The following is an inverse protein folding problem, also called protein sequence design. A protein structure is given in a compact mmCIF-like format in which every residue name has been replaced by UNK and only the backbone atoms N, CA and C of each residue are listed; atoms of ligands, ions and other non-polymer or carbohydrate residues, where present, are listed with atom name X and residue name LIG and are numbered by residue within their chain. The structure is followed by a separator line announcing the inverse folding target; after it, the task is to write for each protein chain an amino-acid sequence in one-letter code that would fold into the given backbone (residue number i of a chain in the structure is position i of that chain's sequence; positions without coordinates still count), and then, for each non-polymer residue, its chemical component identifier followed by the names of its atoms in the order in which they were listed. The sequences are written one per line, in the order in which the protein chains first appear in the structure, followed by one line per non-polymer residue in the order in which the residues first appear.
data_IF_857988330350
#
_entry.id   IF_857988330350
#
_cell.length_a   1.000
_cell.length_b   1.000
_cell.length_c   1.000
_cell.angle_alpha   90.00
_cell.angle_beta   90.00
_cell.angle_gamma   90.00
#
_symmetry.space_group_name_H-M   'P 1'
#
loop_
_entity.id
_entity.type
_entity.pdbx_description
1 polymer ?
#
# COMPACT_ATOMS: atom_id res chain seq x y z
N UNK A 1 -4.65 -6.35 4.81
CA UNK A 1 -5.56 -7.42 5.91
C UNK A 1 -6.12 -5.85 6.86
N UNK A 2 -6.55 -5.84 7.87
CA UNK A 2 -6.69 -4.73 8.89
C UNK A 2 -6.29 -5.18 10.29
N UNK A 3 -5.20 -4.58 10.70
CA UNK A 3 -4.07 -4.81 11.57
C UNK A 3 -4.82 -4.48 13.25
N UNK A 4 -5.36 -3.50 12.98
CA UNK A 4 -6.48 -2.30 13.94
C UNK A 4 -7.41 -1.56 13.49
N UNK A 5 -8.63 -1.15 13.93
CA UNK A 5 -9.43 -0.45 13.84
C UNK A 5 -9.23 0.77 12.75
N UNK A 6 -9.16 0.57 11.07
CA UNK A 6 -9.19 1.97 10.45
C UNK A 6 -7.77 1.66 9.68
N UNK A 7 -7.26 0.39 10.42
CA UNK A 7 -5.69 0.52 9.66
C UNK A 7 -5.82 -0.64 8.71
N UNK A 8 -4.89 -0.78 7.57
CA UNK A 8 -4.73 -1.19 6.89
C UNK A 8 -3.45 -1.94 6.40
N UNK A 9 -3.14 -3.15 6.51
CA UNK A 9 -1.61 -3.17 6.10
C UNK A 9 -1.34 -4.15 4.98
N UNK A 10 -1.12 -3.54 3.80
CA UNK A 10 -0.74 -4.51 2.50
C UNK A 10 0.76 -4.90 2.20
N UNK A 11 0.71 -6.33 2.32
CA UNK A 11 2.28 -7.09 1.82
C UNK A 11 2.37 -6.62 0.27
N UNK A 12 3.25 -6.27 -0.29
CA UNK A 12 3.84 -5.94 -1.79
C UNK A 12 4.97 -6.33 -2.13
N UNK A 13 5.36 -6.62 -3.52
CA UNK A 13 6.49 -7.42 -4.07
C UNK A 13 6.78 -8.76 -3.35
N UNK A 14 8.06 -9.03 -2.90
CA UNK A 14 8.42 -10.28 -4.05
C UNK A 14 7.91 -11.39 -3.63
N UNK A 15 8.58 -12.69 -4.23
CA UNK A 15 8.68 -14.33 -3.70
C UNK A 15 9.48 -14.55 -2.11
N UNK A 16 10.00 -13.61 -1.53
CA UNK A 16 10.34 -13.59 -0.09
C UNK A 16 12.01 -14.65 -0.39
N UNK A 17 12.75 -14.60 -1.35
CA UNK A 17 13.60 -15.35 -1.26
C UNK A 17 14.95 -14.68 -2.06
N UNK A 18 15.03 -13.52 -2.10
CA UNK A 18 16.54 -12.47 -2.75
C UNK A 18 16.05 -10.95 -2.48
N UNK A 19 17.51 -10.34 -1.99
CA UNK A 19 17.52 -9.34 -1.51
C UNK A 19 17.29 -7.93 -2.84
N UNK A 20 17.29 -8.60 -4.00
CA UNK A 20 16.83 -7.95 -5.48
C UNK A 20 15.58 -8.14 -5.43
N UNK A 21 14.65 -8.66 -4.63
CA UNK A 21 12.73 -8.31 -4.66
C UNK A 21 12.50 -8.01 -3.47
N UNK A 22 12.48 -6.81 -2.98
CA UNK A 22 12.10 -6.76 -1.60
C UNK A 22 10.61 -7.35 -1.68
N UNK A 23 10.27 -7.28 -0.04
CA UNK A 23 8.96 -7.28 0.26
C UNK A 23 8.88 -6.58 1.39
N UNK A 24 7.68 -5.30 1.02
CA UNK A 24 7.24 -4.03 1.85
C UNK A 24 6.12 -4.46 2.43
N UNK A 25 5.42 -3.27 3.43
CA UNK A 25 4.34 -3.27 3.56
C UNK A 25 4.04 -1.76 3.13
N UNK A 26 2.58 -1.46 2.78
CA UNK A 26 1.86 -0.35 2.58
C UNK A 26 0.85 -0.22 3.77
N UNK A 27 0.20 0.88 3.82
CA UNK A 27 -0.45 1.03 4.70
C UNK A 27 -1.81 1.80 4.27
N UNK A 28 -2.92 1.52 4.06
CA UNK A 28 -4.07 2.18 4.14
C UNK A 28 -4.86 2.91 5.50
N UNK A 29 -4.84 3.89 5.89
CA UNK A 29 -5.73 4.42 7.05
C UNK A 29 -7.21 4.82 6.97
N UNK A 30 -7.74 4.52 7.15
CA UNK A 30 -9.24 4.90 6.76
C UNK A 30 -9.89 6.17 8.09
N UNK A 31 -10.30 7.16 7.67
CA UNK A 31 -11.24 8.22 8.01
C UNK A 31 -12.51 8.06 8.00
N UNK A 32 -13.15 8.80 8.87
CA UNK A 32 -14.78 9.16 8.73
C UNK A 32 -14.83 9.55 6.69
N UNK A 33 -14.10 10.63 6.40
CA UNK A 33 -14.59 11.03 5.22
C UNK A 33 -13.63 10.91 4.13
N UNK A 34 -12.12 10.61 4.74
CA UNK A 34 -10.91 10.34 3.47
C UNK A 34 -10.18 9.22 4.13
N UNK A 35 -9.39 8.61 3.87
CA UNK A 35 -8.13 7.74 3.99
C UNK A 35 -6.99 8.48 3.21
N UNK A 36 -5.51 7.51 4.04
CA UNK A 36 -4.26 8.47 3.45
C UNK A 36 -3.48 7.10 3.11
N UNK A 37 -2.84 6.91 1.53
CA UNK A 37 -1.65 5.51 1.98
C UNK A 37 -0.93 6.28 2.45
N UNK A 38 -0.40 5.65 2.93
CA UNK A 38 1.25 5.07 3.83
C UNK A 38 2.08 4.51 2.88
N UNK A 39 2.94 4.82 1.87
CA UNK A 39 3.80 4.42 0.82
C UNK A 39 2.93 3.82 -0.55
N UNK A 40 3.31 4.22 -1.83
CA UNK A 40 2.75 4.23 -3.03
C UNK A 40 2.73 2.81 -3.57
N UNK A 41 3.61 2.16 -2.88
CA UNK A 41 4.39 0.66 -3.50
C UNK A 41 5.26 0.78 -4.42
N UNK A 42 5.16 0.22 -5.49
CA UNK A 42 6.47 -0.34 -6.56
C UNK A 42 5.97 0.68 -8.12
N UNK A 43 6.92 1.23 -8.89
CA UNK A 43 6.78 1.93 -10.31
C UNK A 43 6.23 0.48 -10.70
N UNK A 44 6.42 -0.93 -10.58
CA UNK A 44 5.73 -1.62 -11.49
C UNK A 44 4.40 -2.03 -10.92
N UNK A 45 3.30 -2.04 -12.42
CA UNK A 45 1.73 -2.12 -11.87
C UNK A 45 1.72 -3.69 -11.31
N UNK A 46 2.29 -4.62 -12.30
CA UNK A 46 2.25 -6.24 -11.24
C UNK A 46 2.47 -6.07 -9.71
N UNK A 47 3.46 -5.36 -9.25
CA UNK A 47 4.15 -5.30 -7.99
C UNK A 47 3.19 -4.25 -6.70
N UNK A 48 2.44 -3.55 -7.47
CA UNK A 48 1.83 -2.52 -6.95
C UNK A 48 0.26 -2.82 -6.94
N UNK A 49 -0.36 -4.24 -7.89
CA UNK A 49 -1.41 -4.37 -7.91
C UNK A 49 -2.30 -4.78 -6.76
N UNK A 50 -1.11 -5.80 -5.92
CA UNK A 50 -2.04 -5.41 -4.33
C UNK A 50 -2.14 -4.48 -3.38
N UNK A 51 -2.23 -3.42 -3.82
CA UNK A 51 -2.40 -2.05 -2.82
C UNK A 51 -3.73 -2.02 -3.61
N UNK A 52 -3.63 -1.77 -5.00
CA UNK A 52 -4.78 -1.08 -5.49
C UNK A 52 -6.25 -1.91 -5.55
N UNK A 53 -5.95 -3.27 -6.06
CA UNK A 53 -6.77 -4.27 -5.49
C UNK A 53 -7.64 -4.36 -4.18
N UNK A 54 -6.25 -4.70 -2.80
CA UNK A 54 -7.09 -4.58 -1.98
C UNK A 54 -7.78 -3.10 -1.78
N UNK A 55 -7.64 -2.30 -1.73
CA UNK A 55 -8.69 -0.91 -1.73
C UNK A 55 -9.61 -0.49 -2.68
N UNK A 56 -9.80 -1.30 -3.78
CA UNK A 56 -10.76 -0.90 -4.64
C UNK A 56 -11.73 -2.31 -4.06
N UNK A 57 -11.06 -3.40 -4.09
CA UNK A 57 -12.26 -4.59 -4.00
C UNK A 57 -12.66 -4.86 -2.37
N UNK A 58 -12.00 -4.48 -1.76
CA UNK A 58 -11.93 -5.04 -0.07
C UNK A 58 -12.40 -3.74 0.42
N UNK A 59 -11.88 -2.40 0.40
CA UNK A 59 -12.21 -1.06 1.15
C UNK A 59 -13.58 -0.18 0.10
N UNK A 60 -13.40 -0.80 -1.11
CA UNK A 60 -14.94 -0.06 -1.61
C UNK A 60 -14.48 1.33 -2.09
N UNK A 61 -13.47 1.15 -2.70
CA UNK A 61 -12.50 2.51 -3.52
C UNK A 61 -12.82 4.17 -2.51
N UNK A 62 -12.47 3.78 -1.15
CA UNK A 62 -12.97 5.29 -0.59
C UNK A 62 -12.02 6.29 -0.57
N UNK A 63 -12.75 7.51 -0.58
CA UNK A 63 -11.84 8.55 -1.06
C UNK A 63 -10.35 8.89 -0.13
N UNK A 64 -9.38 9.28 -0.90
CA UNK A 64 -8.47 9.08 -1.13
C UNK A 64 -7.93 11.08 -0.85
N UNK A 65 -7.26 11.35 0.18
CA UNK A 65 -6.94 12.70 0.29
C UNK A 65 -5.07 12.88 0.24
N UNK A 66 -4.40 11.89 0.70
CA UNK A 66 -2.64 11.89 0.82
C UNK A 66 -2.34 10.57 0.58
N UNK A 67 -0.96 10.42 -0.01
CA UNK A 67 -0.17 9.46 0.04
C UNK A 67 1.00 10.12 0.53
N UNK A 68 1.53 9.10 1.62
CA UNK A 68 2.84 9.75 2.20
C UNK A 68 3.88 8.60 1.84
N UNK A 69 4.82 9.42 1.44
CA UNK A 69 5.97 8.47 1.10
C UNK A 69 6.95 8.81 2.30
N UNK A 70 7.36 7.17 2.52
CA UNK A 70 8.43 7.51 4.22
C UNK A 70 9.61 7.72 3.91
N UNK A 71 10.25 7.98 3.04
CA UNK A 71 11.10 7.77 1.98
C UNK A 71 11.61 7.59 0.79
N UNK A 72 12.94 8.38 0.02
CA UNK A 72 13.37 7.91 -1.34
C UNK A 72 13.73 6.81 -1.46
N UNK A 73 12.95 5.62 -1.91
CA UNK A 73 13.45 4.37 -2.60
C UNK A 73 11.87 3.81 -3.18
N UNK A 74 12.77 3.46 -4.36
CA UNK A 74 11.69 2.75 -5.57
C UNK A 74 10.22 2.48 -5.14
N UNK A 75 10.58 1.15 -4.27
CA UNK A 75 9.20 0.23 -3.55
C UNK A 75 8.63 0.92 -2.62
N UNK A 76 8.22 2.45 -2.20
CA UNK A 76 7.87 3.41 -1.13
C UNK A 76 7.16 4.43 -2.22
N UNK A 77 7.45 5.06 -3.32
CA UNK A 77 6.97 6.26 -3.86
C UNK A 77 7.27 6.20 -5.43
N UNK A 78 7.42 4.91 -5.85
CA UNK A 78 7.03 4.23 -7.31
C UNK A 78 6.05 4.89 -7.90
#
# INVERSE_FOLDING_TARGET
MEIMDGIHQITLGGDGSSGSHPTVSAYYVQGMDYGVFIDAGFPDEERTRPLLDYWRDTLGSPKIEWVFVTHRHYEHGG
#
